data_IF_718541845039
#
_entry.id   IF_718541845039
#
_cell.length_a   1.000
_cell.length_b   1.000
_cell.length_c   1.000
_cell.angle_alpha   90.00
_cell.angle_beta   90.00
_cell.angle_gamma   90.00
#
_symmetry.space_group_name_H-M   'P 1'
#
loop_
_entity.id
_entity.type
_entity.pdbx_description
1 polymer ?
#
# COMPACT_ATOMS: atom_id res chain seq x y z
N UNK A 1 1.09 -0.22 22.30
CA UNK A 1 0.24 -0.80 21.26
C UNK A 1 -0.57 0.23 20.66
N UNK A 2 -1.27 0.67 19.85
CA UNK A 2 -2.39 1.29 19.01
C UNK A 2 -3.74 0.73 19.64
N UNK A 3 -4.81 1.86 19.57
CA UNK A 3 -6.01 1.63 20.29
C UNK A 3 -6.37 0.20 19.04
N UNK A 4 -7.91 0.15 19.21
CA UNK A 4 -8.70 -0.79 18.30
C UNK A 4 -8.49 -0.30 16.85
N UNK A 5 -8.41 1.07 16.47
CA UNK A 5 -8.59 1.52 14.96
C UNK A 5 -6.97 1.60 14.33
N UNK A 6 -6.15 1.59 14.95
CA UNK A 6 -4.56 1.28 14.93
C UNK A 6 -3.63 0.74 15.42
N UNK A 7 -3.12 -0.26 14.08
CA UNK A 7 -2.31 -0.63 15.69
C UNK A 7 -0.95 -1.20 14.63
N UNK A 8 -0.44 -2.14 15.24
CA UNK A 8 1.16 -2.68 14.72
C UNK A 8 1.40 -4.32 14.35
N UNK A 9 1.66 -4.69 14.11
CA UNK A 9 2.54 -6.40 14.58
C UNK A 9 3.64 -6.80 13.44
N UNK A 10 4.65 -7.66 13.94
CA UNK A 10 5.33 -8.10 13.61
C UNK A 10 5.12 -9.83 13.03
N UNK A 11 5.38 -10.28 11.86
CA UNK A 11 5.14 -11.44 11.40
C UNK A 11 6.73 -12.06 11.22
N UNK A 12 7.59 -12.71 11.27
CA UNK A 12 9.06 -13.19 11.24
C UNK A 12 9.29 -11.75 11.22
N UNK A 13 10.51 -11.52 9.70
CA UNK A 13 10.87 -10.10 9.31
C UNK A 13 9.96 -9.11 8.41
N UNK A 14 8.87 -9.19 8.60
CA UNK A 14 8.06 -7.89 8.26
C UNK A 14 6.89 -7.25 9.36
N UNK A 15 7.49 -5.78 9.41
CA UNK A 15 6.50 -5.21 10.30
C UNK A 15 5.29 -4.60 9.61
N UNK A 16 4.27 -4.63 9.80
CA UNK A 16 2.34 -4.09 9.21
C UNK A 16 2.32 -2.89 10.16
N UNK A 17 1.71 -2.50 9.92
CA UNK A 17 1.24 -0.88 10.37
C UNK A 17 -0.40 -1.06 9.43
N UNK A 18 -0.92 -0.66 10.34
CA UNK A 18 -2.65 -0.95 10.36
C UNK A 18 -3.09 0.65 10.64
N UNK A 19 -3.64 1.42 9.67
CA UNK A 19 -4.09 3.37 10.06
C UNK A 19 -5.42 3.25 9.45
N UNK A 20 -6.19 3.85 10.42
CA UNK A 20 -7.16 4.49 10.64
C UNK A 20 -7.17 5.70 9.36
N UNK A 21 -7.24 5.72 8.52
CA UNK A 21 -7.32 6.84 7.54
C UNK A 21 -8.50 7.85 6.98
N UNK A 22 -9.91 7.28 8.13
CA UNK A 22 -10.89 8.39 7.74
C UNK A 22 -10.35 9.22 8.87
N UNK A 23 -9.47 8.92 9.76
CA UNK A 23 -9.00 10.56 10.98
C UNK A 23 -7.57 10.17 11.38
N UNK A 24 -6.37 10.42 10.77
CA UNK A 24 -5.44 10.64 11.33
C UNK A 24 -4.84 11.73 11.93
N UNK A 25 -5.53 11.55 13.07
CA UNK A 25 -5.27 12.48 14.25
C UNK A 25 -4.29 13.11 14.77
N UNK A 26 -3.95 13.98 15.27
CA UNK A 26 -1.98 14.17 15.89
C UNK A 26 -1.65 13.06 17.09
N UNK A 27 -3.11 12.39 17.53
CA UNK A 27 -2.36 11.17 18.64
C UNK A 27 -2.12 10.09 17.53
N UNK A 28 -2.42 9.34 16.39
CA UNK A 28 -2.29 8.44 15.43
C UNK A 28 -0.80 8.82 14.65
N UNK A 29 -0.88 9.86 13.90
CA UNK A 29 0.31 10.70 13.96
C UNK A 29 1.80 10.32 14.51
N UNK A 30 1.71 10.83 15.80
CA UNK A 30 2.83 10.55 17.01
C UNK A 30 3.20 9.19 17.12
N UNK A 31 1.83 8.30 16.93
CA UNK A 31 2.18 6.98 17.24
C UNK A 31 3.33 6.52 16.24
N UNK A 32 2.68 6.66 15.05
CA UNK A 32 2.88 6.31 13.68
C UNK A 32 4.49 6.68 13.69
N UNK A 33 5.05 7.90 13.77
CA UNK A 33 6.17 8.04 13.42
C UNK A 33 7.39 7.45 14.65
N UNK A 34 6.33 7.03 16.07
CA UNK A 34 7.28 6.70 16.92
C UNK A 34 7.27 4.66 16.33
N UNK A 35 6.12 4.49 16.28
CA UNK A 35 6.33 3.25 15.72
C UNK A 35 7.09 2.67 14.46
N UNK A 36 7.52 3.69 13.45
CA UNK A 36 8.40 3.69 12.52
C UNK A 36 9.63 3.57 12.54
N UNK A 37 9.69 4.68 13.62
CA UNK A 37 11.47 4.71 14.33
C UNK A 37 12.05 3.98 14.86
N UNK A 38 10.95 3.10 15.63
CA UNK A 38 11.44 1.74 16.69
C UNK A 38 11.56 0.37 15.57
N UNK A 39 11.37 0.46 14.33
CA UNK A 39 10.94 -0.52 13.13
C UNK A 39 12.13 -0.82 12.93
N UNK A 40 12.93 -2.03 13.25
CA UNK A 40 13.96 -2.71 12.38
C UNK A 40 14.07 -3.74 11.79
N UNK A 41 12.37 -4.61 11.47
CA UNK A 41 12.31 -5.20 10.19
C UNK A 41 12.18 -5.37 9.15
N UNK A 42 13.11 -6.09 8.36
CA UNK A 42 13.66 -6.28 7.04
C UNK A 42 12.31 -5.48 6.04
N UNK A 43 11.43 -5.82 6.55
CA UNK A 43 10.14 -5.27 5.37
C UNK A 43 9.36 -4.57 6.01
N UNK A 44 8.59 -3.07 5.73
CA UNK A 44 7.36 -2.18 6.70
C UNK A 44 6.53 -1.97 5.25
N UNK A 45 5.15 -2.93 5.38
CA UNK A 45 3.99 -2.75 4.97
C UNK A 45 3.05 -1.99 5.74
N UNK A 46 2.34 -0.88 5.06
CA UNK A 46 1.28 -0.17 5.39
C UNK A 46 -0.15 -0.70 5.01
N UNK A 47 -1.45 -0.96 5.50
CA UNK A 47 -2.28 -0.73 5.03
C UNK A 47 -3.22 0.20 5.43
N UNK A 48 -4.12 0.76 5.04
CA UNK A 48 -5.30 1.18 5.14
C UNK A 48 -6.02 1.80 3.92
N UNK A 49 -7.65 2.63 4.54
CA UNK A 49 -8.58 2.04 3.20
C UNK A 49 -8.00 3.89 2.28
N UNK A 50 -7.89 4.60 2.30
CA UNK A 50 -7.89 5.73 1.47
C UNK A 50 -6.47 5.74 0.33
N UNK A 51 -6.51 5.52 -0.95
CA UNK A 51 -5.51 5.38 -1.49
C UNK A 51 -4.82 7.00 -1.42
N UNK A 52 -3.46 7.36 -1.14
CA UNK A 52 -2.76 8.38 -1.51
C UNK A 52 -2.29 8.35 -2.68
N UNK A 53 -2.35 7.67 -3.89
CA UNK A 53 -2.36 7.23 -5.04
C UNK A 53 -3.29 5.90 -5.73
N UNK A 54 -4.18 7.09 -6.77
CA UNK A 54 -4.75 5.94 -7.12
C UNK A 54 -5.19 6.86 -8.47
N UNK A 55 -5.74 5.97 -9.51
CA UNK A 55 -6.01 6.50 -10.78
C UNK A 55 -7.71 6.14 -10.87
N UNK A 56 -8.07 5.73 -9.90
CA UNK A 56 -10.10 5.84 -9.62
C UNK A 56 -10.81 6.68 -9.99
N UNK A 57 -11.51 6.48 -11.15
CA UNK A 57 -12.34 7.71 -11.70
C UNK A 57 -13.26 8.47 -10.95
N UNK A 58 -13.75 7.64 -9.78
CA UNK A 58 -14.62 8.15 -8.77
C UNK A 58 -14.12 8.96 -7.54
N UNK A 59 -12.81 8.59 -6.83
CA UNK A 59 -12.49 9.01 -5.75
C UNK A 59 -10.82 9.48 -5.81
N UNK A 60 -10.35 8.70 -6.58
CA UNK A 60 -9.03 8.97 -6.89
C UNK A 60 -7.55 8.96 -5.73
N UNK A 61 -6.97 9.93 -5.87
CA UNK A 61 -6.13 9.79 -5.09
C UNK A 61 -6.33 11.19 -4.25
N UNK A 62 -6.21 10.54 -2.34
CA UNK A 62 -5.94 11.30 -1.43
C UNK A 62 -5.10 12.22 -1.19
N UNK A 63 -4.88 13.81 -1.54
CA UNK A 63 -3.90 14.38 -1.38
C UNK A 63 -3.43 14.69 -0.20
N UNK A 64 -4.47 15.08 0.81
CA UNK A 64 -4.71 15.53 1.79
C UNK A 64 -4.28 14.52 2.81
N UNK A 65 -4.44 13.19 2.42
CA UNK A 65 -3.88 11.90 3.36
C UNK A 65 -2.29 12.25 2.99
N UNK A 66 -1.83 11.87 1.76
CA UNK A 66 -0.30 11.89 1.18
C UNK A 66 0.29 12.80 1.92
N UNK A 67 -0.18 13.97 1.82
CA UNK A 67 0.67 15.24 2.26
C UNK A 67 1.14 14.56 3.91
N UNK A 68 0.40 13.77 4.78
CA UNK A 68 0.81 13.44 6.03
C UNK A 68 1.11 12.46 6.02
N UNK A 69 1.33 11.03 5.50
CA UNK A 69 1.46 10.18 5.69
C UNK A 69 3.11 9.62 4.81
N UNK A 70 2.96 10.16 3.59
CA UNK A 70 4.65 9.95 2.73
C UNK A 70 5.20 10.35 3.40
N UNK A 71 5.93 11.64 4.30
CA UNK A 71 7.02 11.97 4.43
C UNK A 71 7.58 11.06 5.24
N UNK A 72 6.77 10.58 5.96
CA UNK A 72 6.94 9.38 7.52
C UNK A 72 7.69 7.75 6.74
N UNK A 73 6.45 7.95 5.16
CA UNK A 73 6.69 6.50 4.35
C UNK A 73 8.38 6.63 3.98
N UNK A 74 8.65 7.95 3.30
CA UNK A 74 10.00 8.04 3.14
C UNK A 74 11.28 8.28 3.85
N UNK A 75 10.54 9.05 4.80
CA UNK A 75 11.68 8.73 6.43
C UNK A 75 12.24 7.52 7.04
N UNK A 76 11.18 6.75 7.06
CA UNK A 76 11.61 5.62 7.49
C UNK A 76 11.59 4.12 6.59
N UNK A 77 11.74 4.37 5.35
CA UNK A 77 11.72 3.35 3.86
C UNK A 77 10.53 2.62 4.58
N UNK A 78 9.27 2.71 4.57
CA UNK A 78 8.25 1.96 4.03
C UNK A 78 8.42 1.24 2.29
N UNK A 79 8.14 0.29 2.63
CA UNK A 79 8.46 -0.33 1.14
C UNK A 79 7.42 -1.00 0.16
N UNK A 80 5.79 -0.71 0.59
CA UNK A 80 4.81 -1.25 0.13
C UNK A 80 3.53 -0.25 0.91
N UNK A 81 2.68 -0.12 0.28
CA UNK A 81 1.58 0.39 0.75
C UNK A 81 0.14 -0.56 -0.02
N UNK A 82 -0.60 -1.11 0.71
CA UNK A 82 -1.86 -1.28 0.56
C UNK A 82 -3.20 -0.77 1.15
N UNK A 83 -3.89 0.02 0.01
CA UNK A 83 -5.32 0.39 0.33
C UNK A 83 -6.62 -0.16 -0.31
N UNK A 84 -7.78 0.59 -0.04
CA UNK A 84 -9.15 -0.22 -0.59
C UNK A 84 -9.75 1.29 -1.14
N UNK A 85 -10.84 1.38 -0.72
CA UNK A 85 -11.80 2.52 -1.73
C UNK A 85 -11.89 2.71 -2.51
N UNK A 86 -11.10 2.95 -3.71
CA UNK A 86 -11.57 3.07 -5.22
C UNK A 86 -11.56 0.65 -5.33
N UNK A 87 -13.25 0.87 -5.70
CA UNK A 87 -13.52 -0.59 -5.67
C UNK A 87 -12.96 -0.84 -7.44
N UNK A 88 -11.46 -0.89 -7.06
CA UNK A 88 -11.02 -1.30 -8.41
C UNK A 88 -9.75 -2.26 -8.04
N UNK A 89 -8.98 -3.30 -8.76
CA UNK A 89 -7.27 -3.42 -8.96
C UNK A 89 -6.58 -2.34 -9.47
N UNK A 90 -5.75 -1.80 -8.76
CA UNK A 90 -4.30 -0.88 -9.46
C UNK A 90 -3.30 -1.39 -8.75
N UNK A 91 -2.14 -1.25 -9.61
CA UNK A 91 -0.93 -1.04 -9.02
C UNK A 91 0.08 0.08 -9.34
N UNK A 92 0.97 0.90 -8.94
CA UNK A 92 1.04 2.13 -9.00
C UNK A 92 2.40 1.77 -9.82
N UNK A 93 2.85 2.77 -10.53
CA UNK A 93 5.00 2.52 -10.53
C UNK A 93 5.13 3.26 -9.02
N UNK A 94 6.58 2.29 -9.13
CA UNK A 94 6.92 3.16 -7.27
C UNK A 94 6.76 4.50 -7.46
N UNK A 95 6.55 5.37 -6.18
CA UNK A 95 6.61 6.72 -5.93
C UNK A 95 7.26 6.76 -4.77
N UNK A 96 8.70 7.59 -4.91
CA UNK A 96 9.67 7.82 -3.92
C UNK A 96 10.53 6.80 -3.09
N UNK A 97 10.46 5.46 -4.85
CA UNK A 97 10.89 3.88 -4.26
C UNK A 97 9.42 2.84 -3.41
N UNK A 98 8.60 3.59 -2.99
CA UNK A 98 7.77 2.75 -2.63
C UNK A 98 6.14 2.43 -3.71
N UNK A 99 6.12 1.08 -3.46
CA UNK A 99 4.88 0.05 -4.16
C UNK A 99 3.65 0.45 -3.80
N UNK A 100 2.92 1.29 -4.39
CA UNK A 100 1.49 1.23 -3.70
C UNK A 100 0.14 0.30 -4.44
N UNK A 101 -0.73 0.16 -3.62
CA UNK A 101 -1.13 -1.00 -4.25
C UNK A 101 -2.65 -0.05 -4.43
N UNK A 102 -3.80 -0.57 -4.96
CA UNK A 102 -5.42 -0.70 -4.83
C UNK A 102 -5.91 -1.74 -5.10
N UNK A 103 -6.38 -2.49 -3.89
CA UNK A 103 -6.85 -4.10 -4.09
C UNK A 103 -8.53 -3.70 -3.49
N UNK A 104 -8.90 -3.02 -3.84
CA UNK A 104 -10.56 -2.34 -3.28
C UNK A 104 -12.10 -3.17 -3.88
N UNK A 105 -11.12 -3.72 -5.29
CA UNK A 105 -12.41 -4.49 -5.86
C UNK A 105 -13.43 -5.84 -5.26
N UNK A 106 -12.28 -6.42 -4.27
CA UNK A 106 -12.68 -7.94 -3.39
C UNK A 106 -14.35 -8.32 -3.25
N UNK A 107 -14.68 -7.12 -2.77
CA UNK A 107 -16.25 -7.08 -2.14
C UNK A 107 -16.66 -6.06 -2.60
N UNK A 108 -16.90 -5.72 -3.63
CA UNK A 108 -17.68 -4.80 -4.14
C UNK A 108 -16.59 -3.87 -5.69
N UNK A 109 -17.12 -4.09 -7.13
CA UNK A 109 -16.77 -3.55 -8.29
C UNK A 109 -17.08 -2.45 -8.38
N UNK A 110 -16.76 -1.84 -9.19
CA UNK A 110 -16.64 -0.40 -10.44
C UNK A 110 -16.35 -0.15 -11.29
N UNK A 111 -17.08 -1.27 -12.14
CA UNK A 111 -16.43 -1.42 -13.45
C UNK A 111 -16.08 -0.27 -14.56
N UNK A 112 -14.84 -0.61 -15.13
CA UNK A 112 -14.56 0.50 -15.75
C UNK A 112 -14.04 2.22 -15.41
N UNK A 113 -14.03 2.15 -14.03
CA UNK A 113 -13.75 2.81 -13.19
C UNK A 113 -12.14 3.48 -13.21
N UNK A 114 -11.51 3.12 -14.10
CA UNK A 114 -9.56 3.09 -14.06
C UNK A 114 -9.44 4.48 -15.04
N UNK A 115 -9.12 5.47 -14.23
CA UNK A 115 -9.08 6.45 -15.86
C UNK A 115 -7.00 6.56 -15.61
N UNK A 116 -6.15 5.50 -16.62
CA UNK A 116 -4.90 5.56 -16.26
C UNK A 116 -3.82 6.62 -16.54
N UNK A 117 -3.38 6.74 -15.76
CA UNK A 117 -2.17 8.19 -15.96
C UNK A 117 -1.14 7.51 -15.94
N UNK A 118 -0.08 8.65 -16.43
CA UNK A 118 1.48 8.39 -15.67
C UNK A 118 1.88 7.51 -14.95
N UNK A 119 1.00 7.52 -14.10
CA UNK A 119 1.24 7.07 -12.37
C UNK A 119 0.77 5.39 -12.62
N UNK A 120 0.01 4.99 -13.17
CA UNK A 120 -0.68 3.65 -13.28
C UNK A 120 0.67 2.80 -14.13
N UNK A 121 1.03 1.34 -13.23
CA UNK A 121 1.34 0.13 -13.84
C UNK A 121 1.07 -0.67 -14.64
N UNK A 122 -0.07 -1.09 -13.87
CA UNK A 122 -1.01 -1.74 -14.28
C UNK A 122 -2.27 -1.89 -13.25
N UNK A 123 -3.41 -2.27 -14.06
CA UNK A 123 -4.90 -2.25 -13.66
C UNK A 123 -5.60 -3.00 -13.95
N UNK A 124 -7.00 -3.47 -12.90
CA UNK A 124 -8.41 -3.98 -13.32
C UNK A 124 -9.50 -3.85 -12.76
N UNK A 125 -10.32 -3.62 -13.70
CA UNK A 125 -11.75 -3.07 -13.14
C UNK A 125 -12.74 -4.05 -14.42
N UNK A 126 -12.44 -4.78 -14.49
CA UNK A 126 -13.51 -6.03 -15.32
C UNK A 126 -14.68 -6.65 -14.29
N UNK A 127 -13.62 -7.38 -13.43
CA UNK A 127 -14.07 -7.99 -12.67
C UNK A 127 -13.50 -7.97 -11.08
N UNK A 128 -14.09 -8.89 -9.98
CA UNK A 128 -13.91 -8.84 -8.84
C UNK A 128 -12.43 -9.37 -8.88
N UNK A 129 -11.22 -9.02 -7.96
CA UNK A 129 -9.93 -9.32 -7.68
C UNK A 129 -9.69 -9.40 -6.38
N UNK A 130 -8.84 -10.17 -6.28
CA UNK A 130 -7.99 -10.19 -4.72
C UNK A 130 -6.49 -10.06 -4.76
N UNK A 131 -5.65 -10.00 -3.95
CA UNK A 131 -4.21 -10.31 -3.91
C UNK A 131 -3.88 -11.66 -3.16
N UNK A 132 -2.70 -11.94 -4.05
CA UNK A 132 -1.76 -13.18 -2.81
C UNK A 132 -0.94 -12.67 -2.84
N UNK A 133 0.28 -12.54 -1.99
CA UNK A 133 1.43 -11.98 -1.79
C UNK A 133 2.43 -13.08 -0.70
N UNK A 134 3.24 -13.32 -0.85
CA UNK A 134 4.15 -13.90 -0.23
C UNK A 134 5.57 -12.94 -0.35
N UNK A 135 6.30 -13.25 0.95
CA UNK A 135 7.52 -12.52 1.30
C UNK A 135 8.74 -13.32 1.57
N UNK A 136 9.76 -13.55 0.90
CA UNK A 136 10.65 -14.71 1.09
C UNK A 136 12.24 -13.42 0.62
N UNK A 137 12.86 -13.40 1.84
CA UNK A 137 14.35 -12.79 2.00
C UNK A 137 13.90 -11.17 1.71
N UNK A 138 14.91 -10.86 0.79
CA UNK A 138 14.57 -9.60 -0.02
C UNK A 138 13.34 -8.83 -1.11
N UNK A 139 13.00 -10.28 -1.28
CA UNK A 139 12.08 -10.23 -2.13
C UNK A 139 10.35 -10.31 -1.83
N UNK A 140 9.71 -9.66 -2.45
CA UNK A 140 8.23 -9.74 -2.31
C UNK A 140 7.06 -10.00 -3.76
N UNK A 141 6.99 -11.41 -3.07
CA UNK A 141 5.94 -11.73 -5.10
C UNK A 141 4.54 -11.77 -4.48
N UNK A 142 4.29 -10.79 -6.14
CA UNK A 142 2.56 -10.86 -5.60
C UNK A 142 1.69 -11.02 -7.10
N UNK A 143 0.50 -11.55 -7.04
CA UNK A 143 -0.70 -12.10 -7.54
C UNK A 143 -1.86 -11.00 -7.23
N UNK A 144 -2.71 -10.42 -8.55
CA UNK A 144 -3.50 -9.98 -8.24
C UNK A 144 -4.52 -11.10 -9.09
N UNK A 145 -5.34 -12.23 -8.61
CA UNK A 145 -6.01 -12.53 -8.93
C UNK A 145 -7.71 -12.23 -9.08
N UNK A 146 -8.49 -12.48 -10.54
CA UNK A 146 -9.69 -12.52 -10.64
C UNK A 146 -10.51 -12.95 -10.31
N UNK A 147 -11.89 -13.04 -10.18
CA UNK A 147 -12.78 -14.11 -9.59
C UNK A 147 -12.75 -15.61 -10.45
N UNK A 148 -12.78 -15.43 -11.52
CA UNK A 148 -12.25 -16.02 -12.71
C UNK A 148 -11.27 -17.13 -12.58
N UNK A 149 -10.04 -16.99 -11.88
CA UNK A 149 -8.92 -17.39 -11.24
C UNK A 149 -7.97 -17.22 -12.05
N UNK A 150 -8.34 -16.00 -12.73
CA UNK A 150 -7.12 -15.91 -14.12
C UNK A 150 -6.18 -14.67 -13.30
N UNK A 151 -4.87 -14.98 -13.13
CA UNK A 151 -3.88 -14.18 -12.91
C UNK A 151 -3.72 -12.83 -13.96
N UNK A 152 -4.55 -11.30 -13.06
CA UNK A 152 -4.57 -10.06 -14.41
C UNK A 152 -3.02 -9.17 -13.94
N UNK A 153 -2.26 -9.32 -13.07
CA UNK A 153 -1.34 -8.86 -12.83
C UNK A 153 -0.23 -9.81 -11.83
N UNK A 154 0.84 -10.35 -11.95
CA UNK A 154 2.06 -10.44 -10.82
C UNK A 154 3.22 -10.02 -11.09
N UNK A 155 4.15 -9.76 -10.15
CA UNK A 155 5.62 -9.24 -10.02
C UNK A 155 6.13 -9.93 -9.04
N UNK A 156 7.23 -9.02 -8.97
CA UNK A 156 8.47 -9.31 -7.82
C UNK A 156 8.55 -7.73 -7.66
N UNK A 157 8.56 -7.32 -6.19
CA UNK A 157 9.40 -6.00 -5.76
C UNK A 157 10.57 -6.77 -5.05
N UNK A 158 11.98 -6.05 -5.11
CA UNK A 158 13.06 -6.22 -4.71
C UNK A 158 13.60 -4.93 -3.69
N UNK A 159 13.66 -5.81 -2.87
CA UNK A 159 14.04 -4.55 -1.70
C UNK A 159 15.31 -3.63 -2.30
N UNK A 160 15.32 -2.50 -1.78
CA UNK A 160 16.63 -1.92 -2.09
C UNK A 160 17.72 -1.92 -0.83
N UNK A 161 18.78 -2.15 -1.08
CA UNK A 161 19.56 -2.51 -0.47
C UNK A 161 19.70 -1.32 0.73
N UNK A 162 19.49 -1.93 2.01
CA UNK A 162 19.74 -0.84 3.54
C UNK A 162 20.27 0.44 2.95
N UNK A 163 21.79 0.35 2.55
CA UNK A 163 23.19 1.70 2.34
C UNK A 163 22.63 2.62 1.53
N UNK A 164 21.20 2.31 0.78
CA UNK A 164 20.53 2.95 -0.48
C UNK A 164 19.27 3.74 0.36
N UNK A 165 18.77 3.42 1.23
CA UNK A 165 17.78 4.20 1.98
C UNK A 165 18.28 5.21 2.71
N UNK A 166 19.43 5.40 3.06
CA UNK A 166 20.30 6.49 4.05
C UNK A 166 20.58 8.00 3.33
N UNK A 167 20.17 7.87 2.60
CA UNK A 167 20.60 8.93 0.94
C UNK A 167 19.51 9.20 0.24
N UNK A 168 18.28 9.06 0.30
CA UNK A 168 17.33 9.71 0.17
C UNK A 168 16.38 10.65 1.06
#
# INVERSE_FOLDING_TARGET
>A
MGGERYFTFVKKNVRFFVLDSNQIDPKQRAWFDAVLQQSDELWRICFFHHPIYSDGGRHGSDVALRVILEPLFVKYGVDVVFSGHDHIYERLKPQKGITYFVSGSAGALRLGDVRPSGLTAAYYDQDQAFMLVEVAGDDLFFEAIARSGEAVDSGVIHRAPVDSRASR
#
